data_IF_051814786336
#
_entry.id   IF_051814786336
#
_cell.length_a   1.000
_cell.length_b   1.000
_cell.length_c   1.000
_cell.angle_alpha   90.00
_cell.angle_beta   90.00
_cell.angle_gamma   90.00
#
_symmetry.space_group_name_H-M   'P 1'
#
loop_
_entity.id
_entity.type
_entity.pdbx_description
1 polymer ?
#
# COMPACT_ATOMS: atom_id res chain seq x y z
N UNK A 1 29.26 -48.77 -12.45
CA UNK A 1 28.45 -47.74 -12.29
C UNK A 1 27.31 -47.26 -12.19
N UNK A 2 26.79 -47.64 -10.77
CA UNK A 2 25.26 -46.60 -10.23
C UNK A 2 24.86 -45.62 -10.51
N UNK A 3 24.17 -45.19 -11.63
CA UNK A 3 23.61 -44.09 -11.66
C UNK A 3 23.08 -43.56 -10.49
N UNK A 4 23.92 -42.20 -9.98
CA UNK A 4 23.29 -41.70 -8.73
C UNK A 4 21.75 -41.33 -9.39
N UNK A 5 21.18 -41.74 -8.36
CA UNK A 5 18.88 -41.04 -9.07
C UNK A 5 19.10 -39.96 -8.38
N UNK A 6 19.62 -38.47 -9.02
CA UNK A 6 19.69 -37.88 -8.31
C UNK A 6 17.84 -37.29 -8.28
N UNK A 7 17.30 -36.41 -7.00
CA UNK A 7 15.45 -36.00 -6.99
C UNK A 7 16.05 -34.83 -7.08
N UNK A 8 15.25 -34.58 -7.61
CA UNK A 8 14.54 -32.65 -7.80
C UNK A 8 13.20 -32.50 -6.99
N UNK A 9 13.40 -31.74 -6.07
CA UNK A 9 12.33 -30.68 -6.05
C UNK A 9 11.99 -29.54 -5.92
N UNK A 10 10.89 -28.51 -6.11
CA UNK A 10 10.70 -27.46 -6.42
C UNK A 10 9.64 -26.93 -4.95
N UNK A 11 10.35 -25.79 -4.27
CA UNK A 11 9.46 -25.42 -3.06
C UNK A 11 9.12 -23.78 -3.73
N UNK A 12 7.55 -24.11 -3.41
CA UNK A 12 7.17 -22.60 -3.83
C UNK A 12 5.90 -22.52 -2.50
N UNK A 13 6.78 -20.44 -2.14
CA UNK A 13 5.14 -20.46 -1.29
C UNK A 13 5.42 -18.78 -0.91
N UNK A 14 4.40 -18.13 -1.29
CA UNK A 14 4.07 -16.80 -1.67
C UNK A 14 5.25 -16.41 -2.43
N UNK A 15 6.18 -15.63 -2.00
CA UNK A 15 7.42 -14.95 -2.87
C UNK A 15 8.82 -15.63 -3.00
N UNK A 16 8.69 -16.57 -1.96
CA UNK A 16 9.81 -17.69 -2.04
C UNK A 16 9.84 -18.94 -3.06
N UNK A 17 11.02 -19.05 -4.22
CA UNK A 17 10.67 -20.35 -4.82
C UNK A 17 12.38 -20.66 -4.82
N UNK A 18 12.68 -22.14 -4.54
CA UNK A 18 13.48 -22.70 -4.38
C UNK A 18 13.64 -24.16 -4.80
N UNK A 19 14.40 -24.32 -5.67
CA UNK A 19 15.22 -25.44 -6.50
C UNK A 19 15.96 -26.36 -5.69
N UNK A 20 15.90 -27.51 -5.31
CA UNK A 20 17.13 -28.30 -4.68
C UNK A 20 16.64 -29.79 -5.23
N UNK A 21 18.41 -30.18 -6.07
CA UNK A 21 18.86 -31.42 -6.78
C UNK A 21 19.50 -31.40 -5.76
N UNK A 22 19.97 -32.83 -5.77
CA UNK A 22 20.48 -33.54 -4.71
C UNK A 22 20.01 -35.17 -4.78
N UNK A 23 20.90 -36.16 -4.12
CA UNK A 23 20.79 -37.41 -3.56
C UNK A 23 18.95 -37.11 -2.76
N UNK A 24 18.45 -38.48 -1.88
CA UNK A 24 17.53 -38.42 -1.41
C UNK A 24 17.48 -38.14 0.04
N UNK A 25 18.95 -37.97 0.63
CA UNK A 25 19.68 -37.99 2.14
C UNK A 25 19.38 -36.37 1.97
N UNK A 26 20.56 -35.21 0.71
CA UNK A 26 20.49 -34.45 0.80
C UNK A 26 19.36 -33.27 1.09
N UNK A 27 18.39 -34.05 -0.19
CA UNK A 27 17.01 -33.16 -0.99
C UNK A 27 16.08 -33.29 1.27
N UNK A 28 16.14 -34.33 1.28
CA UNK A 28 15.63 -34.68 2.83
C UNK A 28 16.16 -33.77 3.70
N UNK A 29 17.20 -33.55 4.00
CA UNK A 29 17.78 -32.54 5.18
C UNK A 29 17.71 -31.02 4.85
N UNK A 30 17.53 -30.84 3.50
CA UNK A 30 17.65 -29.31 3.31
C UNK A 30 15.97 -29.21 2.69
N UNK A 31 15.00 -29.98 2.89
CA UNK A 31 13.08 -30.18 2.82
C UNK A 31 13.46 -29.61 4.86
N UNK A 32 13.63 -30.17 5.62
CA UNK A 32 13.59 -30.64 6.78
C UNK A 32 14.36 -29.03 7.38
N UNK A 33 15.13 -28.69 7.05
CA UNK A 33 15.79 -27.66 7.11
C UNK A 33 15.03 -26.35 6.94
N UNK A 34 14.41 -26.47 5.66
CA UNK A 34 13.32 -25.16 5.11
C UNK A 34 12.01 -25.08 6.08
N UNK A 35 11.29 -26.39 6.62
CA UNK A 35 10.27 -26.39 7.21
C UNK A 35 10.47 -26.24 8.49
N UNK A 36 11.46 -26.57 9.40
CA UNK A 36 11.99 -26.17 10.33
C UNK A 36 12.74 -24.58 10.71
N UNK A 37 13.23 -24.25 10.09
CA UNK A 37 13.98 -22.88 10.63
C UNK A 37 13.50 -21.86 9.34
N UNK A 38 13.56 -21.83 7.94
CA UNK A 38 13.17 -20.88 7.41
C UNK A 38 11.23 -20.89 6.86
N UNK A 39 10.72 -21.55 7.14
CA UNK A 39 9.25 -21.15 6.95
C UNK A 39 8.88 -20.86 8.05
N UNK A 40 9.25 -21.05 9.54
CA UNK A 40 8.54 -19.89 10.82
C UNK A 40 8.71 -19.24 11.15
N UNK A 41 10.31 -18.41 10.41
CA UNK A 41 10.50 -16.97 10.35
C UNK A 41 9.58 -16.33 9.23
N UNK A 42 9.59 -16.94 8.12
CA UNK A 42 8.33 -16.30 6.60
C UNK A 42 7.51 -16.42 7.65
N UNK A 43 6.48 -17.08 8.29
CA UNK A 43 5.13 -17.02 8.74
C UNK A 43 5.25 -15.38 9.73
N UNK A 44 6.22 -15.87 10.81
CA UNK A 44 6.31 -14.55 11.58
C UNK A 44 6.62 -13.16 10.96
N UNK A 45 8.01 -12.69 9.73
CA UNK A 45 7.92 -11.99 9.02
C UNK A 45 6.36 -11.36 8.40
N UNK A 46 5.73 -12.31 7.93
CA UNK A 46 4.12 -11.56 7.47
C UNK A 46 3.59 -11.22 8.83
N UNK A 47 2.98 -12.09 9.78
CA UNK A 47 2.43 -11.08 10.40
C UNK A 47 3.14 -10.14 10.97
N UNK A 48 4.26 -9.42 10.36
CA UNK A 48 4.46 -7.70 10.76
C UNK A 48 4.48 -7.10 9.69
N UNK A 49 3.71 -7.79 8.32
CA UNK A 49 3.71 -6.63 7.44
C UNK A 49 2.39 -6.73 7.28
N UNK A 50 2.66 -4.88 7.35
CA UNK A 50 1.15 -3.93 7.37
C UNK A 50 1.11 -4.12 5.61
N UNK A 51 -0.48 -4.60 5.28
CA UNK A 51 -1.13 -4.31 4.11
C UNK A 51 -2.33 -3.99 4.30
N UNK A 52 -2.58 -3.39 3.05
CA UNK A 52 -4.21 -2.82 2.83
C UNK A 52 -4.36 -3.62 1.76
N UNK A 53 -5.81 -3.82 2.37
CA UNK A 53 -6.91 -4.78 0.98
C UNK A 53 -7.72 -4.03 0.03
N UNK A 54 -7.28 -3.91 -0.88
CA UNK A 54 -7.87 -2.83 -2.13
C UNK A 54 -9.64 -3.04 -1.76
N UNK A 55 -9.96 -4.06 -1.73
CA UNK A 55 -11.81 -4.00 -1.38
C UNK A 55 -12.42 -3.64 -0.21
N UNK A 56 -11.68 -3.91 0.72
CA UNK A 56 -11.45 -3.07 2.01
C UNK A 56 -11.32 -1.05 1.98
N UNK A 57 -10.06 -1.03 1.23
CA UNK A 57 -10.15 1.06 0.77
C UNK A 57 -11.27 1.13 0.01
N UNK A 58 -11.85 0.19 -1.44
CA UNK A 58 -12.76 0.88 -1.95
C UNK A 58 -14.05 0.77 -1.27
N UNK A 59 -13.99 -0.25 -0.56
CA UNK A 59 -15.89 -0.31 0.50
C UNK A 59 -16.05 0.95 1.23
N UNK A 60 -14.41 1.02 2.20
CA UNK A 60 -14.46 2.15 3.05
C UNK A 60 -14.89 3.55 2.38
N UNK A 61 -14.40 3.55 1.49
CA UNK A 61 -14.55 4.61 0.25
C UNK A 61 -15.70 5.06 -0.22
N UNK A 62 -17.06 3.87 -0.38
CA UNK A 62 -18.27 4.22 -1.06
C UNK A 62 -18.90 4.55 0.26
N UNK A 63 -20.03 5.71 -0.66
CA UNK A 63 -20.78 7.30 0.47
C UNK A 63 -20.15 7.88 0.40
N UNK A 64 -18.35 8.41 0.78
CA UNK A 64 -17.57 9.48 0.33
C UNK A 64 -17.14 9.74 -0.96
N UNK A 65 -16.39 9.11 -1.62
CA UNK A 65 -16.57 9.37 -3.08
C UNK A 65 -17.24 8.47 -4.35
N UNK A 66 -17.58 8.94 -5.59
CA UNK A 66 -18.47 8.30 -6.30
C UNK A 66 -17.38 8.38 -7.48
N UNK A 67 -17.85 7.03 -8.60
CA UNK A 67 -17.19 7.46 -10.13
C UNK A 67 -17.95 8.01 -11.01
N UNK A 68 -18.02 9.10 -11.80
CA UNK A 68 -18.65 9.57 -12.72
C UNK A 68 -17.62 9.37 -13.84
N UNK A 69 -18.38 10.11 -15.03
CA UNK A 69 -17.61 10.37 -15.90
C UNK A 69 -16.95 11.00 -16.40
N UNK A 70 -16.72 12.55 -15.66
CA UNK A 70 -16.12 12.95 -15.76
C UNK A 70 -14.52 12.49 -14.18
N UNK A 71 -14.90 11.43 -13.73
CA UNK A 71 -13.80 11.00 -13.00
C UNK A 71 -14.23 10.79 -11.50
N UNK A 72 -13.19 11.05 -10.42
CA UNK A 72 -14.23 10.59 -9.01
C UNK A 72 -14.05 12.00 -8.51
N UNK A 73 -16.04 11.88 -8.19
CA UNK A 73 -16.26 13.57 -7.40
C UNK A 73 -16.25 12.88 -5.94
N UNK A 74 -16.02 13.68 -4.87
CA UNK A 74 -16.43 13.71 -3.69
C UNK A 74 -17.82 14.12 -2.94
N UNK A 75 -18.37 12.97 -2.21
CA UNK A 75 -19.71 13.33 -1.91
C UNK A 75 -20.13 14.19 -0.49
N UNK A 76 -19.16 14.23 0.16
CA UNK A 76 -18.78 14.58 1.85
C UNK A 76 -18.60 15.60 1.59
N UNK A 77 -18.88 16.47 3.12
CA UNK A 77 -17.96 18.11 3.10
C UNK A 77 -16.55 17.71 4.03
N UNK A 78 -15.57 17.26 2.92
CA UNK A 78 -14.09 17.30 3.69
C UNK A 78 -13.41 18.05 4.07
N UNK A 79 -13.87 19.79 3.84
CA UNK A 79 -13.58 21.24 4.51
C UNK A 79 -13.49 20.78 6.11
N UNK A 80 -14.26 20.02 6.89
CA UNK A 80 -14.25 20.10 8.16
C UNK A 80 -12.90 19.35 8.75
N UNK A 81 -12.20 18.26 7.71
CA UNK A 81 -10.75 17.64 8.14
C UNK A 81 -9.90 18.47 8.14
N UNK A 82 -8.75 18.14 9.35
CA UNK A 82 -7.53 19.14 9.77
C UNK A 82 -7.03 19.05 8.27
N UNK A 83 -5.79 19.69 8.20
CA UNK A 83 -4.88 20.04 7.16
C UNK A 83 -4.34 18.65 6.56
N UNK A 84 -3.62 18.14 7.18
CA UNK A 84 -3.25 16.76 7.06
C UNK A 84 -4.02 15.70 6.56
N UNK A 85 -5.20 15.75 7.12
CA UNK A 85 -6.10 14.73 6.87
C UNK A 85 -7.15 15.00 5.80
N UNK A 86 -6.90 16.21 5.05
CA UNK A 86 -7.49 16.29 3.97
C UNK A 86 -6.40 16.38 2.93
N UNK A 87 -4.94 16.83 3.08
CA UNK A 87 -4.12 16.28 2.06
C UNK A 87 -4.32 14.53 1.90
N UNK A 88 -4.44 13.92 3.06
CA UNK A 88 -4.17 12.95 2.92
C UNK A 88 -5.47 11.91 2.13
N UNK A 89 -6.40 12.70 2.62
CA UNK A 89 -8.07 12.78 1.25
C UNK A 89 -7.96 12.34 -0.16
N UNK A 90 -7.05 13.78 -0.36
CA UNK A 90 -6.76 13.99 -1.75
C UNK A 90 -5.72 12.70 -2.40
N UNK A 91 -4.91 12.49 -1.84
CA UNK A 91 -4.08 11.49 -1.79
C UNK A 91 -4.53 10.18 -1.83
N UNK A 92 -5.59 9.71 -1.13
CA UNK A 92 -5.98 8.57 -1.13
C UNK A 92 -7.41 8.61 -2.59
N UNK A 93 -7.73 9.27 -2.64
CA UNK A 93 -8.46 10.00 -3.73
C UNK A 93 -8.08 9.20 -5.46
N UNK A 94 -6.42 9.80 -5.44
CA UNK A 94 -5.34 9.51 -6.65
C UNK A 94 -5.24 7.96 -7.10
N UNK A 95 -5.09 7.58 -5.16
CA UNK A 95 -5.06 5.97 -5.37
C UNK A 95 -5.77 5.25 -5.60
N UNK A 96 -7.49 5.27 -5.32
CA UNK A 96 -8.35 4.57 -5.45
C UNK A 96 -8.69 5.31 -7.10
N UNK A 97 -8.33 6.51 -7.82
CA UNK A 97 -8.31 6.63 -9.10
C UNK A 97 -7.91 6.06 -9.62
N UNK A 98 -6.27 5.69 -9.57
CA UNK A 98 -5.37 4.72 -10.23
C UNK A 98 -5.77 3.39 -10.06
N UNK A 99 -6.68 2.51 -8.93
CA UNK A 99 -7.16 1.62 -8.80
C UNK A 99 -8.49 1.14 -9.28
N UNK A 100 -9.16 2.02 -10.16
CA UNK A 100 -10.42 2.16 -10.80
C UNK A 100 -9.77 2.38 -12.27
N UNK A 101 -8.97 2.87 -12.19
CA UNK A 101 -8.25 2.94 -14.04
C UNK A 101 -8.98 4.38 -14.84
N UNK A 102 -9.03 4.70 -13.44
CA UNK A 102 -9.86 6.56 -13.93
C UNK A 102 -8.53 7.57 -13.78
N UNK A 103 -7.34 7.17 -13.47
CA UNK A 103 -5.79 7.45 -13.50
C UNK A 103 -5.08 6.86 -14.39
N UNK A 104 -4.02 7.24 -14.64
CA UNK A 104 -2.76 6.47 -15.23
C UNK A 104 -1.60 6.70 -13.80
N UNK A 105 -1.67 7.82 -12.72
CA UNK A 105 -1.11 7.72 -12.06
C UNK A 105 -1.97 7.96 -10.39
N UNK A 106 -1.78 7.43 -9.16
CA UNK A 106 -1.52 6.95 -8.10
C UNK A 106 -1.19 8.16 -7.05
N UNK A 107 -0.03 9.43 -7.88
CA UNK A 107 0.23 10.53 -7.05
C UNK A 107 -0.33 11.98 -7.54
N UNK A 108 0.22 13.18 -6.70
CA UNK A 108 -0.33 13.87 -7.07
C UNK A 108 0.56 14.90 -7.00
N UNK A 109 0.66 16.07 -7.84
CA UNK A 109 1.68 17.10 -7.79
C UNK A 109 1.44 18.37 -7.02
N UNK A 110 2.10 18.56 -6.01
CA UNK A 110 1.95 20.05 -5.23
C UNK A 110 0.37 20.57 -5.61
N UNK A 111 0.76 21.16 -7.07
CA UNK A 111 -0.24 22.33 -7.71
C UNK A 111 -1.88 21.73 -7.38
N UNK A 112 -2.12 19.96 -7.25
CA UNK A 112 -3.19 19.80 -7.65
C UNK A 112 -3.77 19.62 -6.21
N UNK A 113 -2.58 19.42 -5.16
CA UNK A 113 -3.06 19.67 -3.55
C UNK A 113 -3.57 20.91 -3.62
N UNK A 114 -2.52 21.60 -3.72
CA UNK A 114 -3.47 23.10 -3.67
C UNK A 114 -4.55 23.51 -4.17
N UNK A 115 -4.97 23.41 -5.30
CA UNK A 115 -6.00 23.35 -6.02
C UNK A 115 -7.57 22.96 -5.21
N UNK A 116 -6.93 21.53 -4.38
CA UNK A 116 -8.13 20.98 -3.65
C UNK A 116 -8.33 21.50 -2.17
N UNK A 117 -7.29 21.92 -1.79
CA UNK A 117 -7.40 22.26 -0.06
C UNK A 117 -7.64 23.55 0.18
N UNK A 118 -7.57 24.49 -0.68
CA UNK A 118 -7.92 25.91 -0.58
C UNK A 118 -6.83 26.62 0.73
N UNK A 119 -5.77 26.23 0.58
CA UNK A 119 -4.69 26.85 2.04
C UNK A 119 -3.62 27.24 0.84
N UNK A 120 -2.65 27.82 1.70
CA UNK A 120 -1.69 28.63 1.22
C UNK A 120 -0.50 27.60 0.47
N UNK A 121 0.13 27.88 -0.50
CA UNK A 121 1.67 27.27 -0.55
C UNK A 121 2.32 26.65 0.33
N UNK A 122 2.78 27.74 1.33
CA UNK A 122 3.59 27.73 2.62
C UNK A 122 2.55 26.47 3.79
N UNK A 123 1.90 26.82 3.87
CA UNK A 123 0.90 25.91 4.64
C UNK A 123 0.96 24.32 3.95
N UNK A 124 0.61 24.00 3.23
CA UNK A 124 0.42 22.49 2.25
C UNK A 124 2.16 21.83 2.32
N UNK A 125 2.72 23.12 1.58
CA UNK A 125 4.44 22.59 1.52
C UNK A 125 4.93 22.26 3.09
N UNK A 126 4.15 23.08 4.21
CA UNK A 126 4.83 22.38 5.43
C UNK A 126 4.17 20.77 6.54
N UNK A 127 3.04 21.08 5.80
CA UNK A 127 2.14 19.83 6.05
C UNK A 127 2.46 18.27 5.25
N UNK A 128 2.68 18.67 3.60
CA UNK A 128 3.77 17.66 3.53
C UNK A 128 5.11 16.98 3.82
N UNK A 129 5.94 18.50 3.94
CA UNK A 129 7.03 17.79 4.72
C UNK A 129 7.27 16.82 6.32
N UNK A 130 5.82 17.46 6.78
CA UNK A 130 5.31 16.63 7.99
C UNK A 130 4.74 15.37 7.77
N UNK A 131 4.27 14.98 7.15
CA UNK A 131 3.78 13.73 6.54
C UNK A 131 4.59 12.55 5.96
N UNK A 132 5.44 13.07 5.45
CA UNK A 132 6.55 12.90 4.57
C UNK A 132 7.65 12.22 6.03
N UNK A 133 7.56 12.92 6.76
CA UNK A 133 8.52 12.32 7.96
C UNK A 133 7.43 11.65 9.07
N UNK A 134 6.38 11.77 9.13
CA UNK A 134 5.70 10.63 9.49
C UNK A 134 5.45 9.21 8.85
N UNK A 135 5.73 9.33 7.74
CA UNK A 135 5.72 8.33 6.68
C UNK A 135 4.30 8.01 6.45
N UNK A 136 3.27 8.62 6.54
CA UNK A 136 1.94 8.49 5.85
C UNK A 136 2.22 9.09 4.15
N UNK A 137 3.13 10.16 3.83
CA UNK A 137 3.06 10.71 2.52
C UNK A 137 4.51 10.36 1.99
N UNK A 138 4.57 9.80 0.96
CA UNK A 138 6.29 9.54 0.41
C UNK A 138 6.45 10.72 -1.11
N UNK A 139 7.39 11.38 -1.52
CA UNK A 139 7.83 12.42 -2.65
C UNK A 139 8.40 11.13 -3.72
N UNK A 140 7.85 11.18 -4.65
CA UNK A 140 7.81 10.41 -6.06
C UNK A 140 8.56 10.89 -6.46
N UNK A 141 8.60 12.33 -6.86
CA UNK A 141 9.18 13.20 -7.72
C UNK A 141 9.55 14.81 -7.30
N UNK A 142 9.50 15.37 -8.47
CA UNK A 142 9.25 17.08 -7.93
C UNK A 142 8.47 17.78 -7.88
N UNK A 143 7.74 17.87 -6.19
CA UNK A 143 6.77 18.07 -5.34
C UNK A 143 6.15 17.25 -6.41
N UNK A 144 5.72 15.87 -6.32
CA UNK A 144 4.92 15.14 -6.70
C UNK A 144 4.62 14.09 -5.40
N UNK A 145 3.72 13.47 -5.16
CA UNK A 145 3.65 13.11 -3.94
C UNK A 145 2.43 11.87 -3.81
N UNK A 146 2.51 10.61 -2.94
CA UNK A 146 1.17 9.88 -3.14
C UNK A 146 1.72 9.00 -1.28
N UNK A 147 0.21 8.69 -1.53
CA UNK A 147 0.05 8.09 0.00
C UNK A 147 0.92 5.97 -0.47
N UNK A 148 1.48 6.27 1.45
CA UNK A 148 2.26 5.27 1.46
C UNK A 148 1.11 4.15 2.51
N UNK A 149 1.54 2.63 2.09
CA UNK A 149 0.71 1.71 3.01
C UNK A 149 0.47 2.13 4.36
N UNK A 150 1.10 2.43 4.85
CA UNK A 150 1.04 3.41 6.63
C UNK A 150 -0.06 4.27 6.84
N UNK A 151 -0.20 4.92 5.97
CA UNK A 151 -0.89 6.31 5.42
C UNK A 151 -2.44 6.05 5.13
N UNK A 152 -2.65 4.63 4.37
CA UNK A 152 -3.77 4.28 3.95
C UNK A 152 -4.47 3.23 5.39
N UNK A 153 -3.32 2.77 5.84
CA UNK A 153 -3.90 1.92 7.42
C UNK A 153 -4.69 3.27 8.29
N UNK A 154 -3.96 4.38 8.27
CA UNK A 154 -4.15 5.73 9.28
C UNK A 154 -5.16 6.14 8.67
N UNK A 155 -5.27 6.10 7.37
CA UNK A 155 -6.74 7.29 6.91
C UNK A 155 -7.85 6.03 7.01
N UNK A 156 -7.72 5.11 6.92
CA UNK A 156 -9.26 3.98 7.46
C UNK A 156 -9.61 3.69 8.49
N UNK A 157 -8.28 3.80 9.58
CA UNK A 157 -8.71 3.79 10.83
C UNK A 157 -9.08 5.45 11.57
N UNK A 158 -8.60 6.26 11.39
CA UNK A 158 -8.85 7.60 11.71
C UNK A 158 -9.37 8.64 10.81
N UNK A 159 -9.29 8.64 9.33
CA UNK A 159 -10.14 9.55 8.39
C UNK A 159 -11.85 9.12 8.31
N UNK A 160 -11.89 7.56 7.69
CA UNK A 160 -12.72 7.37 7.19
C UNK A 160 -14.08 7.24 8.34
N UNK A 161 -13.73 7.10 9.41
CA UNK A 161 -14.88 7.05 10.31
C UNK A 161 -15.48 8.64 10.81
N UNK A 162 -14.89 9.74 10.45
CA UNK A 162 -14.90 11.35 10.50
C UNK A 162 -15.85 11.26 9.48
N UNK A 163 -15.76 11.17 8.31
CA UNK A 163 -16.41 11.07 7.43
C UNK A 163 -17.74 10.34 6.89
N UNK A 164 -17.91 9.47 7.73
CA UNK A 164 -19.38 8.66 7.82
C UNK A 164 -20.32 9.02 8.63
N UNK A 165 -19.67 10.21 9.58
CA UNK A 165 -20.96 10.84 10.31
C UNK A 165 -20.81 9.81 11.94
#
# INVERSE_FOLDING_TARGET
>A
MSEEKKIEIYLKHKDFEKKIVGDVDEVLKELISFLTQIYPKMELASKLSLTVDVNELITACQGIIAVTPEGIATLVDVETLPDKELILFHLVKAKVSRLLNKSEKESLVISDILSSTKHSVGSVAGRLSELCSEGFVERVGKGEYRITTYGLDYFLKNVIPKLKG
#
